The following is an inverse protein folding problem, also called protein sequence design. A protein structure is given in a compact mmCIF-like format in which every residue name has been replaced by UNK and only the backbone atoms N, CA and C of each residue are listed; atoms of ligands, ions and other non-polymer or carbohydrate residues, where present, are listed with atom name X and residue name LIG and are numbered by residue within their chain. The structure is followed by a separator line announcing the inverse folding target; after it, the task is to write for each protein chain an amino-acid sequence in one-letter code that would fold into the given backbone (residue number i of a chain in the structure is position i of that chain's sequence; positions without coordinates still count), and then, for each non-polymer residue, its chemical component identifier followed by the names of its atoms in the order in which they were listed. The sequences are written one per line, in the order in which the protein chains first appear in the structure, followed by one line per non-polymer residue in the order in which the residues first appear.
data_IF_273870808397
#
_entry.id   IF_273870808397
#
_cell.length_a   1.000
_cell.length_b   1.000
_cell.length_c   1.000
_cell.angle_alpha   90.00
_cell.angle_beta   90.00
_cell.angle_gamma   90.00
#
_symmetry.space_group_name_H-M   'P 1'
#
loop_
_entity.id
_entity.type
_entity.pdbx_description
1 polymer ?
#
# COMPACT_ATOMS: atom_id res chain seq x y z
N UNK A 1 17.01 12.27 -5.48
CA UNK A 1 16.85 11.53 -4.49
C UNK A 1 15.04 12.16 -3.92
N UNK A 2 14.15 12.30 -5.21
CA UNK A 2 13.04 12.54 -4.46
C UNK A 2 12.09 11.39 -4.83
N UNK A 3 12.13 10.51 -5.49
CA UNK A 3 11.26 9.58 -5.66
C UNK A 3 10.93 8.55 -4.59
N UNK A 4 11.61 8.24 -3.53
CA UNK A 4 11.75 7.84 -1.90
C UNK A 4 10.75 8.22 -1.36
N UNK A 5 10.77 9.77 -1.20
CA UNK A 5 9.75 10.67 -0.89
C UNK A 5 8.24 10.78 -1.30
N UNK A 6 8.12 10.44 -2.49
CA UNK A 6 7.09 10.61 -3.21
C UNK A 6 6.20 8.96 -2.68
N UNK A 7 7.13 7.93 -2.65
CA UNK A 7 6.84 6.44 -2.35
C UNK A 7 6.34 7.02 -0.73
N UNK A 8 6.63 7.66 -0.21
CA UNK A 8 6.21 7.86 0.95
C UNK A 8 4.91 8.62 1.58
N UNK A 9 5.03 9.72 0.64
CA UNK A 9 3.70 10.81 0.67
C UNK A 9 2.91 9.58 0.21
N UNK A 10 3.14 8.98 -1.09
CA UNK A 10 2.08 8.02 -1.49
C UNK A 10 1.22 7.07 -0.61
N UNK A 11 1.91 6.46 0.06
CA UNK A 11 1.60 5.39 1.13
C UNK A 11 1.01 6.39 1.95
N UNK A 12 1.16 7.39 2.74
CA UNK A 12 0.83 8.07 3.61
C UNK A 12 -0.70 8.46 3.15
N UNK A 13 -0.83 9.13 1.59
CA UNK A 13 -2.12 9.41 1.18
C UNK A 13 -3.12 7.79 1.35
N UNK A 14 -2.51 6.72 0.99
CA UNK A 14 -3.70 5.86 0.75
C UNK A 14 -3.82 4.90 2.16
N UNK A 15 -3.01 5.18 3.31
CA UNK A 15 -3.42 4.97 4.58
C UNK A 15 -4.67 5.94 5.00
N UNK A 16 -3.97 7.34 4.91
CA UNK A 16 -4.94 8.18 5.24
C UNK A 16 -6.54 7.95 4.47
N UNK A 17 -6.77 6.84 3.47
CA UNK A 17 -8.35 6.43 3.01
C UNK A 17 -9.33 5.81 3.89
N UNK A 18 -8.13 4.74 4.45
CA UNK A 18 -9.05 4.04 5.44
C UNK A 18 -9.02 4.40 6.67
N UNK A 19 -9.97 4.18 7.48
CA UNK A 19 -10.59 4.31 9.26
C UNK A 19 -9.85 2.82 9.65
N UNK A 20 -9.60 3.04 10.65
CA UNK A 20 -9.59 0.99 11.34
C UNK A 20 -11.01 0.32 11.41
N UNK A 21 -12.49 1.07 11.24
CA UNK A 21 -13.80 0.28 11.03
C UNK A 21 -13.66 -0.10 9.36
N UNK A 22 -13.16 0.39 8.57
CA UNK A 22 -12.90 0.15 7.40
C UNK A 22 -12.71 -1.32 7.08
N UNK A 23 -11.65 -1.73 7.53
CA UNK A 23 -10.43 -2.87 7.45
C UNK A 23 -10.01 -3.82 8.66
N UNK A 24 -11.04 -3.42 9.77
CA UNK A 24 -10.80 -4.72 10.88
C UNK A 24 -12.32 -4.88 11.14
N UNK A 25 -12.79 -6.21 11.15
CA UNK A 25 -14.14 -6.59 11.16
C UNK A 25 -13.98 -6.44 12.72
N UNK A 26 -15.31 -6.72 13.26
CA UNK A 26 -15.83 -6.46 14.32
C UNK A 26 -17.15 -7.58 14.70
N UNK A 27 -17.11 -7.99 15.99
CA UNK A 27 -18.04 -9.14 16.64
C UNK A 27 -19.47 -9.01 15.82
N UNK A 28 -20.28 -7.86 16.13
CA UNK A 28 -21.59 -7.91 15.59
C UNK A 28 -21.91 -7.58 13.91
N UNK A 29 -20.40 -7.85 13.00
CA UNK A 29 -21.32 -7.37 12.19
C UNK A 29 -22.36 -8.57 11.24
N UNK A 30 -23.00 -7.64 10.02
CA UNK A 30 -23.87 -8.48 9.26
C UNK A 30 -22.70 -9.41 8.41
N UNK A 31 -22.98 -9.87 7.40
CA UNK A 31 -22.42 -10.62 6.48
C UNK A 31 -21.92 -10.00 5.48
N UNK A 32 -23.09 -8.92 5.09
CA UNK A 32 -23.03 -7.77 3.90
C UNK A 32 -21.41 -6.63 4.57
N UNK A 33 -21.73 -6.02 6.00
CA UNK A 33 -20.52 -5.28 6.10
C UNK A 33 -19.18 -6.01 6.25
N UNK A 34 -19.01 -7.53 7.07
CA UNK A 34 -18.27 -7.85 6.69
C UNK A 34 -17.42 -8.34 5.42
N UNK A 35 -18.24 -8.53 4.51
CA UNK A 35 -17.70 -8.81 3.00
C UNK A 35 -17.40 -7.06 2.53
N UNK A 36 -17.80 -6.22 2.72
CA UNK A 36 -17.38 -4.79 2.41
C UNK A 36 -16.12 -4.53 3.03
N UNK A 37 -15.77 -4.55 4.22
CA UNK A 37 -14.80 -4.74 4.83
C UNK A 37 -13.77 -5.44 4.54
N UNK A 38 -13.88 -6.67 4.30
CA UNK A 38 -13.02 -7.78 3.67
C UNK A 38 -12.48 -7.01 2.29
N UNK A 39 -13.27 -6.66 1.39
CA UNK A 39 -13.43 -5.85 -0.12
C UNK A 39 -12.22 -4.77 0.33
N UNK A 40 -12.56 -3.63 1.55
CA UNK A 40 -11.54 -2.29 1.33
C UNK A 40 -10.27 -2.79 1.91
N UNK A 41 -9.85 -3.89 2.83
CA UNK A 41 -8.51 -4.60 3.07
C UNK A 41 -7.92 -5.41 2.08
N UNK A 42 -8.29 -5.62 1.06
CA UNK A 42 -7.91 -6.43 0.00
C UNK A 42 -7.52 -5.33 -0.82
N UNK A 43 -8.37 -4.06 -0.97
CA UNK A 43 -8.17 -2.98 -1.92
C UNK A 43 -6.78 -2.46 -1.40
N UNK A 44 -6.47 -1.80 -0.20
CA UNK A 44 -5.66 -1.38 0.79
C UNK A 44 -4.11 -2.17 0.70
N UNK A 45 -4.40 -3.59 0.74
CA UNK A 45 -3.38 -4.35 0.29
C UNK A 45 -3.11 -4.07 -0.71
N UNK A 46 -3.52 -4.24 -1.75
CA UNK A 46 -2.91 -4.35 -3.29
C UNK A 46 -2.65 -2.92 -3.83
N UNK A 47 -3.01 -2.13 -2.87
CA UNK A 47 -2.20 -0.63 -3.82
C UNK A 47 -0.83 -0.45 -2.79
N UNK A 48 -0.52 -0.57 -1.34
CA UNK A 48 0.50 -0.94 -0.67
C UNK A 48 1.29 -1.94 -1.56
N UNK A 49 0.80 -3.13 -2.07
CA UNK A 49 1.74 -3.77 -2.60
C UNK A 49 2.24 -3.59 -3.92
N UNK A 50 1.51 -2.71 -4.83
CA UNK A 50 2.09 -1.98 -5.77
C UNK A 50 3.03 -0.97 -5.50
N UNK A 51 2.90 -0.27 -4.41
CA UNK A 51 4.07 0.54 -3.84
C UNK A 51 4.94 -0.01 -3.97
N UNK A 52 5.22 -1.01 -3.04
CA UNK A 52 6.47 -1.34 -2.31
C UNK A 52 6.61 -2.53 -4.13
N UNK A 53 6.55 -2.96 -4.99
CA UNK A 53 7.47 -2.92 -5.89
C UNK A 53 7.55 -2.32 -6.91
N UNK A 54 6.95 -1.04 -6.75
CA UNK A 54 7.09 0.37 -7.05
C UNK A 54 8.74 0.59 -6.51
N UNK A 55 8.96 0.61 -4.99
CA UNK A 55 10.06 1.05 -4.30
C UNK A 55 11.33 0.15 -4.74
N UNK A 56 10.87 -1.42 -4.86
CA UNK A 56 11.68 -2.37 -5.40
C UNK A 56 12.50 -1.96 -6.66
N UNK A 57 11.55 -1.87 -7.35
CA UNK A 57 12.28 -1.62 -9.25
C UNK A 57 13.17 -0.40 -8.63
N UNK A 58 12.80 0.65 -8.19
CA UNK A 58 13.83 1.92 -8.21
C UNK A 58 14.91 1.35 -7.84
N UNK A 59 14.85 0.58 -6.66
CA UNK A 59 16.40 0.30 -5.85
C UNK A 59 16.94 -0.41 -6.60
N UNK A 60 16.57 -1.77 -7.27
CA UNK A 60 16.89 -2.58 -8.86
C UNK A 60 17.89 -1.44 -9.15
N UNK A 61 17.11 -0.48 -10.28
CA UNK A 61 17.76 0.79 -11.53
C UNK A 61 18.93 1.33 -10.74
N UNK A 62 18.86 1.68 -9.49
CA UNK A 62 19.49 2.71 -9.02
C UNK A 62 21.27 1.92 -8.78
N UNK A 63 21.02 0.15 -8.35
CA UNK A 63 21.97 -0.59 -8.58
C UNK A 63 22.33 -1.07 -9.67
N UNK A 64 21.75 -0.94 -10.91
CA UNK A 64 22.29 -1.32 -12.26
C UNK A 64 22.87 0.06 -12.90
N UNK A 65 23.21 1.23 -12.79
CA UNK A 65 23.41 2.38 -12.85
C UNK A 65 24.79 2.51 -11.80
N UNK A 66 24.97 1.81 -10.97
CA UNK A 66 26.16 1.60 -10.51
C UNK A 66 27.55 1.03 -10.27
N UNK A 67 27.28 -0.25 -11.75
CA UNK A 67 28.15 -1.13 -12.24
C UNK A 67 29.34 -0.58 -12.70
N UNK A 68 30.78 -0.82 -11.77
CA UNK A 68 31.75 0.12 -12.20
C UNK A 68 32.27 -0.70 -13.26
N UNK A 69 32.82 -0.15 -13.94
CA UNK A 69 33.73 -0.74 -15.42
C UNK A 69 34.63 -1.44 -15.36
#
# INVERSE_FOLDING_TARGET
MNALVGIKQTRNRILKQYTVGDIVPADDWSLEQSLDTAANRAKLMESLEKLDRRKERLFKDALKDKKPD
#
